data_IF_805056870315
#
_entry.id   IF_805056870315
#
_cell.length_a   1.000
_cell.length_b   1.000
_cell.length_c   1.000
_cell.angle_alpha   90.00
_cell.angle_beta   90.00
_cell.angle_gamma   90.00
#
_symmetry.space_group_name_H-M   'P 1'
#
loop_
_entity.id
_entity.type
_entity.pdbx_description
1 polymer ?
#
# COMPACT_ATOMS: atom_id res chain seq x y z
N UNK A 1 5.79 61.78 -9.75
CA UNK A 1 5.82 61.07 -11.11
C UNK A 1 7.09 60.83 -11.33
N UNK A 2 7.36 59.88 -11.20
CA UNK A 2 8.94 59.28 -11.96
C UNK A 2 8.82 59.11 -13.42
N UNK A 3 9.27 60.03 -14.32
CA UNK A 3 9.18 59.80 -15.53
C UNK A 3 10.34 60.38 -16.22
N UNK A 4 11.45 59.60 -17.28
CA UNK A 4 12.31 60.15 -18.24
C UNK A 4 11.61 61.07 -19.41
N UNK A 5 12.15 61.73 -19.78
CA UNK A 5 12.07 62.90 -20.53
C UNK A 5 13.09 63.43 -20.90
N UNK A 6 13.17 63.86 -22.23
CA UNK A 6 14.44 64.66 -23.16
C UNK A 6 14.60 65.98 -23.04
N UNK A 7 15.32 66.58 -22.45
CA UNK A 7 15.73 68.08 -22.15
C UNK A 7 15.85 68.75 -23.97
N UNK A 8 15.86 69.49 -24.19
CA UNK A 8 16.25 69.32 -25.65
C UNK A 8 16.74 71.04 -25.92
N UNK A 9 16.20 71.93 -24.77
CA UNK A 9 16.68 72.97 -24.46
C UNK A 9 16.47 73.34 -23.21
N UNK A 10 17.19 74.78 -22.61
CA UNK A 10 17.14 75.31 -21.79
C UNK A 10 16.49 77.29 -21.98
N UNK A 11 15.91 77.78 -20.96
CA UNK A 11 15.81 79.25 -21.42
C UNK A 11 15.75 79.72 -20.08
N UNK A 12 16.61 81.12 -19.59
CA UNK A 12 17.15 81.57 -18.77
C UNK A 12 16.12 82.72 -18.54
N UNK A 13 15.41 82.32 -17.54
CA UNK A 13 14.26 83.65 -16.92
C UNK A 13 14.82 84.93 -16.11
N UNK A 14 13.92 86.02 -16.46
CA UNK A 14 14.83 87.36 -15.80
C UNK A 14 14.63 87.26 -14.54
N UNK A 15 14.47 86.65 -13.47
CA UNK A 15 14.78 86.04 -12.46
C UNK A 15 15.76 85.22 -12.04
N UNK A 16 16.74 85.01 -12.75
CA UNK A 16 17.51 83.96 -12.85
C UNK A 16 17.61 82.47 -12.99
N UNK A 17 16.30 81.73 -13.28
CA UNK A 17 15.49 80.78 -12.66
C UNK A 17 15.91 80.05 -14.33
N UNK A 18 16.76 78.94 -14.50
CA UNK A 18 16.68 78.27 -15.72
C UNK A 18 15.73 77.19 -15.74
N UNK A 19 14.79 76.96 -16.86
CA UNK A 19 13.43 76.21 -17.24
C UNK A 19 14.17 74.88 -18.16
N UNK A 20 13.81 74.08 -18.45
CA UNK A 20 13.87 73.28 -19.48
C UNK A 20 12.90 72.84 -20.21
N UNK A 21 13.07 72.93 -21.65
CA UNK A 21 12.36 72.50 -22.51
C UNK A 21 11.74 70.81 -23.07
N UNK A 22 10.55 70.28 -22.16
CA UNK A 22 10.70 68.73 -22.25
C UNK A 22 9.92 68.06 -23.53
N UNK A 23 10.21 66.93 -23.80
CA UNK A 23 9.87 66.17 -24.77
C UNK A 23 9.53 64.57 -24.17
N UNK A 24 8.83 63.86 -24.82
CA UNK A 24 8.71 62.68 -24.80
C UNK A 24 9.37 61.83 -25.66
N UNK A 25 9.28 60.22 -25.50
CA UNK A 25 10.25 59.72 -26.75
C UNK A 25 9.82 59.51 -27.88
N UNK A 26 8.91 60.55 -28.58
CA UNK A 26 8.10 60.37 -29.87
C UNK A 26 8.51 61.83 -30.25
N UNK A 27 9.36 62.47 -29.68
CA UNK A 27 9.66 63.69 -29.43
C UNK A 27 8.71 64.82 -29.26
N UNK A 28 7.15 64.82 -28.90
CA UNK A 28 6.05 65.29 -28.77
C UNK A 28 6.48 66.40 -27.27
N UNK A 29 6.12 67.85 -27.51
CA UNK A 29 6.53 68.61 -26.48
C UNK A 29 5.48 68.51 -25.40
N UNK A 30 6.10 68.78 -24.13
CA UNK A 30 5.61 68.69 -22.90
C UNK A 30 5.33 70.04 -22.05
N UNK A 31 6.13 70.61 -22.26
CA UNK A 31 6.13 72.07 -21.57
C UNK A 31 7.47 72.18 -21.35
N UNK A 32 7.57 73.41 -20.51
CA UNK A 32 8.75 73.71 -19.42
C UNK A 32 9.05 73.14 -17.97
N UNK A 33 10.28 72.93 -17.66
CA UNK A 33 10.32 72.71 -16.08
C UNK A 33 11.36 73.62 -15.74
N UNK A 34 11.25 74.11 -14.25
CA UNK A 34 12.44 74.97 -13.60
C UNK A 34 13.25 73.53 -13.42
N UNK A 35 14.57 73.73 -13.55
CA UNK A 35 16.03 72.81 -13.77
C UNK A 35 15.83 72.10 -12.05
N UNK A 36 15.54 72.89 -10.97
CA UNK A 36 15.52 72.54 -9.73
C UNK A 36 14.46 71.28 -9.55
N UNK A 37 13.79 71.18 -10.68
CA UNK A 37 12.54 70.01 -9.94
C UNK A 37 13.20 69.04 -11.05
N UNK A 38 13.85 68.69 -11.85
CA UNK A 38 14.83 67.58 -12.21
C UNK A 38 15.83 67.29 -11.95
N UNK A 39 16.08 65.90 -12.09
CA UNK A 39 17.40 65.13 -12.08
C UNK A 39 18.13 65.15 -13.26
N UNK A 40 19.14 65.03 -13.93
CA UNK A 40 19.98 65.07 -15.19
C UNK A 40 20.67 63.56 -15.20
N UNK A 41 19.92 63.40 -16.11
CA UNK A 41 20.69 61.68 -16.23
C UNK A 41 21.44 61.53 -17.78
N UNK A 42 23.06 60.62 -17.31
CA UNK A 42 23.13 60.77 -19.03
C UNK A 42 22.63 59.65 -20.05
N UNK A 43 21.80 59.02 -19.37
CA UNK A 43 20.94 57.82 -20.32
C UNK A 43 19.55 57.91 -20.56
N UNK A 44 18.79 57.54 -21.43
CA UNK A 44 17.47 57.68 -21.71
C UNK A 44 16.98 56.44 -21.03
N UNK A 45 17.45 55.78 -20.22
CA UNK A 45 16.80 54.38 -18.86
C UNK A 45 16.52 55.67 -17.84
N UNK A 46 17.11 57.23 -17.44
CA UNK A 46 16.50 57.82 -16.22
C UNK A 46 17.41 57.30 -15.03
N UNK A 47 17.18 58.08 -13.54
CA UNK A 47 17.90 57.52 -12.85
C UNK A 47 17.83 55.98 -11.84
N UNK A 48 18.68 55.64 -11.33
CA UNK A 48 18.99 54.39 -10.74
C UNK A 48 17.56 54.68 -9.53
N UNK A 49 16.66 54.18 -9.35
CA UNK A 49 15.30 54.32 -8.14
C UNK A 49 15.56 52.98 -7.25
N UNK A 50 16.22 53.13 -6.41
CA UNK A 50 16.10 52.26 -5.17
C UNK A 50 15.15 51.44 -4.94
N UNK A 51 14.56 49.96 -5.16
CA UNK A 51 13.93 49.54 -5.31
C UNK A 51 14.15 48.11 -4.66
N UNK A 52 13.09 47.31 -3.60
CA UNK A 52 13.95 46.47 -3.30
C UNK A 52 13.07 45.52 -2.81
N UNK A 53 12.71 44.47 -3.57
CA UNK A 53 11.41 43.36 -4.05
C UNK A 53 12.00 42.06 -4.32
N UNK A 54 11.31 41.03 -4.60
CA UNK A 54 11.36 39.51 -4.90
C UNK A 54 10.11 39.74 -6.35
N UNK A 55 11.08 39.19 -7.55
CA UNK A 55 10.48 38.97 -8.80
C UNK A 55 10.42 37.65 -9.28
N UNK A 56 9.52 36.90 -9.84
CA UNK A 56 9.85 35.61 -10.58
C UNK A 56 9.26 35.67 -11.73
N UNK A 57 10.78 35.73 -12.73
CA UNK A 57 10.12 35.53 -14.41
C UNK A 57 9.20 34.89 -14.74
N UNK A 58 8.09 35.46 -15.26
CA UNK A 58 6.85 34.49 -15.81
C UNK A 58 6.57 35.02 -17.21
N UNK A 59 7.22 35.38 -18.29
CA UNK A 59 6.92 35.57 -19.47
C UNK A 59 8.55 35.33 -20.01
N UNK A 60 8.08 34.45 -20.72
CA UNK A 60 9.46 33.77 -22.09
C UNK A 60 9.82 35.04 -22.86
N UNK A 61 8.72 35.86 -23.18
CA UNK A 61 9.80 36.65 -24.54
C UNK A 61 10.04 37.67 -23.90
N UNK A 62 10.85 38.49 -22.99
CA UNK A 62 11.52 39.23 -22.69
C UNK A 62 12.60 38.65 -21.95
N UNK A 63 13.91 38.68 -23.28
CA UNK A 63 14.81 39.07 -22.61
C UNK A 63 15.63 39.95 -21.67
N UNK A 64 16.55 39.30 -20.79
CA UNK A 64 17.55 40.25 -19.69
C UNK A 64 18.77 41.24 -20.55
N UNK A 65 19.35 42.31 -20.67
CA UNK A 65 19.84 43.13 -21.39
C UNK A 65 20.96 43.36 -20.29
N UNK A 66 22.08 43.72 -20.87
CA UNK A 66 23.08 43.85 -20.30
C UNK A 66 24.03 45.76 -20.33
N UNK A 67 23.00 46.21 -21.07
CA UNK A 67 22.70 47.25 -20.83
C UNK A 67 21.80 48.09 -21.60
N UNK A 68 21.26 49.30 -21.52
CA UNK A 68 19.84 49.85 -22.30
C UNK A 68 20.66 50.33 -24.17
N UNK A 69 21.08 49.90 -24.33
CA UNK A 69 21.56 49.53 -25.83
C UNK A 69 21.19 48.27 -26.31
N UNK A 70 20.10 47.89 -25.24
CA UNK A 70 19.30 46.17 -25.75
C UNK A 70 20.65 45.15 -26.20
N UNK A 71 21.67 45.18 -25.44
CA UNK A 71 22.51 44.17 -25.93
C UNK A 71 22.04 43.06 -24.85
N UNK A 72 21.33 42.17 -25.62
CA UNK A 72 20.52 40.84 -24.84
C UNK A 72 22.02 39.98 -23.72
N UNK A 73 21.57 40.10 -22.77
CA UNK A 73 22.62 39.02 -21.88
C UNK A 73 22.24 37.39 -21.61
N UNK A 74 20.61 37.45 -20.96
CA UNK A 74 19.98 35.86 -21.48
C UNK A 74 18.36 36.11 -21.91
N UNK A 75 18.21 35.02 -22.53
CA UNK A 75 17.12 34.54 -23.04
C UNK A 75 16.07 34.78 -21.81
N UNK A 76 14.61 34.76 -21.58
CA UNK A 76 14.02 34.70 -20.41
C UNK A 76 13.52 33.39 -20.56
N UNK A 77 13.78 32.50 -21.38
CA UNK A 77 13.22 31.27 -21.47
C UNK A 77 14.24 30.46 -20.33
N UNK A 78 15.61 30.38 -20.36
CA UNK A 78 16.60 29.86 -19.51
C UNK A 78 16.31 30.69 -18.08
N UNK A 79 15.86 31.55 -17.85
CA UNK A 79 15.35 31.63 -16.46
C UNK A 79 13.91 32.05 -16.23
N UNK A 80 13.28 31.56 -17.16
CA UNK A 80 11.44 31.04 -16.90
C UNK A 80 11.11 30.37 -15.51
N UNK A 81 10.25 30.88 -14.71
CA UNK A 81 9.91 30.41 -13.01
C UNK A 81 11.13 30.99 -12.22
N UNK A 82 12.30 31.13 -12.72
CA UNK A 82 13.21 31.75 -11.40
C UNK A 82 13.00 33.31 -10.69
N UNK A 83 13.41 32.86 -9.62
CA UNK A 83 13.03 34.01 -8.62
C UNK A 83 14.72 35.38 -8.34
N UNK A 84 14.37 36.47 -8.97
CA UNK A 84 15.62 37.60 -8.70
C UNK A 84 15.37 38.23 -7.36
N UNK A 85 15.95 38.82 -6.94
CA UNK A 85 16.18 40.08 -5.70
C UNK A 85 15.94 41.06 -6.88
N UNK A 86 15.61 42.49 -6.76
CA UNK A 86 15.18 43.84 -7.87
C UNK A 86 15.75 44.73 -6.64
N UNK A 87 16.92 45.33 -7.20
CA UNK A 87 17.92 46.28 -5.75
C UNK A 87 17.51 47.86 -6.18
N UNK A 88 17.25 47.64 -7.66
CA UNK A 88 16.34 48.64 -8.33
C UNK A 88 15.85 48.88 -9.50
N UNK A 89 14.85 50.21 -10.31
CA UNK A 89 14.19 50.39 -11.15
C UNK A 89 14.72 51.64 -12.12
N UNK A 90 14.40 51.28 -13.43
CA UNK A 90 14.84 52.63 -14.03
C UNK A 90 13.35 52.73 -14.80
N UNK A 91 12.95 54.04 -14.77
CA UNK A 91 12.14 54.27 -15.84
C UNK A 91 12.24 54.73 -16.97
N UNK A 92 12.19 53.78 -17.86
CA UNK A 92 12.92 54.31 -19.39
C UNK A 92 12.15 55.05 -20.01
N UNK A 93 12.93 56.29 -20.99
CA UNK A 93 12.09 56.98 -21.81
C UNK A 93 10.83 56.71 -22.95
N UNK A 94 11.18 54.99 -23.27
CA UNK A 94 10.41 54.53 -23.75
C UNK A 94 8.88 54.41 -23.34
N UNK A 95 8.80 54.18 -22.05
CA UNK A 95 7.49 54.06 -21.14
C UNK A 95 7.77 53.25 -20.50
N UNK A 96 8.52 52.27 -20.39
CA UNK A 96 8.75 50.93 -19.51
C UNK A 96 9.42 50.87 -18.57
N UNK A 97 9.01 50.29 -17.77
CA UNK A 97 9.90 50.30 -16.24
C UNK A 97 10.92 48.60 -16.52
N UNK A 98 12.18 49.36 -16.21
CA UNK A 98 13.46 48.02 -16.19
C UNK A 98 13.48 47.56 -14.77
N UNK A 99 13.73 46.16 -14.21
CA UNK A 99 14.24 46.44 -13.06
C UNK A 99 15.69 45.67 -12.91
N UNK A 100 16.78 45.99 -12.26
CA UNK A 100 18.27 45.53 -12.26
C UNK A 100 17.83 43.97 -11.15
N UNK A 101 18.13 42.92 -12.08
CA UNK A 101 18.00 41.56 -11.14
C UNK A 101 19.31 40.91 -10.28
N UNK A 102 19.03 40.44 -9.46
CA UNK A 102 20.20 39.88 -8.61
C UNK A 102 19.53 38.10 -8.16
N UNK A 103 20.69 37.55 -8.00
CA UNK A 103 20.40 35.99 -7.20
C UNK A 103 21.11 36.22 -5.96
N UNK A 104 20.85 35.18 -5.06
CA UNK A 104 21.25 35.07 -3.69
C UNK A 104 22.64 35.40 -3.48
N UNK A 105 23.41 35.19 -3.94
CA UNK A 105 25.34 35.60 -4.24
C UNK A 105 25.36 37.14 -4.86
N UNK A 106 24.56 37.88 -5.22
CA UNK A 106 24.54 39.17 -5.27
C UNK A 106 25.15 39.46 -6.58
N UNK A 107 25.07 38.22 -7.60
CA UNK A 107 25.37 38.22 -9.01
C UNK A 107 24.08 38.84 -10.10
N UNK A 108 24.51 39.73 -10.67
CA UNK A 108 23.97 40.64 -11.60
C UNK A 108 23.30 39.87 -12.86
N UNK A 109 22.10 39.76 -13.03
CA UNK A 109 21.50 39.29 -14.35
C UNK A 109 21.23 39.54 -15.34
N UNK A 110 21.26 41.20 -15.35
CA UNK A 110 20.65 42.32 -16.80
C UNK A 110 19.61 43.12 -15.47
N UNK A 111 18.72 43.57 -16.58
CA UNK A 111 17.82 44.25 -16.81
C UNK A 111 17.00 44.06 -17.47
N UNK A 112 15.33 43.99 -16.83
CA UNK A 112 14.36 43.15 -17.53
C UNK A 112 13.24 43.83 -17.81
N UNK A 113 12.37 44.46 -17.97
CA UNK A 113 11.46 44.52 -18.57
C UNK A 113 9.99 44.11 -17.28
N UNK A 114 9.36 45.14 -16.72
CA UNK A 114 8.41 44.93 -15.38
C UNK A 114 7.03 44.12 -16.22
N UNK A 115 7.11 43.71 -17.01
CA UNK A 115 5.88 42.81 -17.88
C UNK A 115 6.29 41.90 -17.98
N UNK A 116 7.76 41.18 -17.82
CA UNK A 116 8.19 39.88 -17.58
C UNK A 116 7.89 39.37 -16.54
N UNK A 117 7.68 39.85 -15.39
CA UNK A 117 7.54 39.34 -14.38
C UNK A 117 6.82 39.42 -13.33
N UNK A 118 6.48 38.35 -12.28
CA UNK A 118 5.56 38.35 -11.33
C UNK A 118 6.23 38.97 -9.76
N UNK A 119 5.95 39.81 -9.33
CA UNK A 119 6.00 40.05 -7.92
C UNK A 119 5.94 38.89 -6.61
N UNK A 120 6.91 38.42 -6.38
CA UNK A 120 6.68 37.61 -5.33
C UNK A 120 6.43 38.38 -3.72
N UNK A 121 6.45 38.18 -3.03
CA UNK A 121 5.93 38.21 -1.05
C UNK A 121 7.31 38.05 -0.67
N UNK A 122 8.42 37.26 -1.19
CA UNK A 122 9.70 37.36 -0.48
C UNK A 122 10.93 35.94 -1.30
N UNK A 123 11.63 35.66 -0.59
CA UNK A 123 12.80 34.57 -1.20
C UNK A 123 12.18 34.00 -1.64
N UNK A 124 11.05 33.10 -1.54
CA UNK A 124 10.41 32.35 -2.48
C UNK A 124 9.70 32.97 -3.23
N UNK A 125 9.72 34.03 -3.81
CA UNK A 125 9.48 34.16 -5.09
C UNK A 125 7.66 34.21 -5.25
N UNK A 126 7.06 33.77 -6.84
CA UNK A 126 5.83 34.12 -7.24
C UNK A 126 5.41 33.06 -6.88
N UNK A 127 4.07 32.77 -6.59
CA UNK A 127 3.01 31.28 -6.72
C UNK A 127 2.93 30.87 -7.86
N UNK A 128 3.25 29.43 -8.58
CA UNK A 128 3.34 28.85 -9.60
C UNK A 128 2.59 27.46 -9.35
N UNK A 129 1.39 27.95 -10.09
CA UNK A 129 0.00 26.92 -10.21
C UNK A 129 0.40 25.50 -10.89
N UNK A 130 -0.12 24.63 -9.97
CA UNK A 130 0.52 23.16 -10.34
C UNK A 130 -1.05 22.49 -10.26
N UNK A 131 -1.03 21.28 -11.05
CA UNK A 131 -2.40 20.23 -10.71
C UNK A 131 -1.95 19.03 -10.44
N UNK A 132 -0.68 18.68 -10.58
CA UNK A 132 0.29 17.29 -10.45
C UNK A 132 -0.12 17.14 -9.06
N UNK A 133 0.45 15.58 -8.93
CA UNK A 133 0.18 14.26 -7.64
C UNK A 133 1.56 14.39 -8.02
N UNK A 134 1.99 14.15 -6.39
CA UNK A 134 3.10 13.90 -6.04
C UNK A 134 3.52 13.05 -4.68
N UNK A 135 4.25 11.72 -4.94
CA UNK A 135 4.51 10.55 -3.26
C UNK A 135 5.58 11.12 -2.93
N UNK A 136 5.70 11.17 -1.43
CA UNK A 136 6.91 11.57 -0.51
C UNK A 136 7.52 10.35 -1.08
N UNK A 137 8.79 10.29 -1.13
CA UNK A 137 9.89 9.14 -1.73
C UNK A 137 11.11 9.26 -0.86
N UNK A 138 10.87 10.24 0.21
CA UNK A 138 12.31 10.54 1.09
C UNK A 138 11.82 11.33 2.05
N UNK A 139 12.34 10.29 3.33
CA UNK A 139 12.21 10.86 4.81
C UNK A 139 12.99 12.05 5.72
N UNK A 140 13.64 12.12 5.36
CA UNK A 140 14.39 13.42 5.78
C UNK A 140 14.37 15.06 5.48
N UNK A 141 13.19 15.04 5.01
CA UNK A 141 13.20 16.30 4.66
C UNK A 141 12.20 16.86 5.80
N UNK A 142 12.19 18.11 5.79
CA UNK A 142 11.28 19.16 7.07
C UNK A 142 10.21 19.60 5.99
N UNK A 143 8.97 19.56 6.32
CA UNK A 143 7.58 20.42 5.85
C UNK A 143 7.60 21.63 6.60
N UNK A 144 7.29 23.12 5.54
CA UNK A 144 7.48 23.82 6.39
C UNK A 144 5.80 24.35 6.03
N UNK A 145 5.93 25.32 7.39
CA UNK A 145 4.58 26.34 7.38
C UNK A 145 4.65 27.49 6.74
N UNK A 146 5.76 28.14 6.67
CA UNK A 146 6.26 29.54 5.99
C UNK A 146 7.43 29.25 5.61
N UNK A 147 8.15 30.36 4.69
CA UNK A 147 9.23 30.28 3.76
C UNK A 147 10.18 31.38 5.12
N UNK A 148 9.89 31.60 6.65
CA UNK A 148 10.78 31.93 7.46
C UNK A 148 11.34 30.10 8.32
N UNK A 149 10.94 29.14 7.39
CA UNK A 149 11.18 28.43 8.42
C UNK A 149 10.49 27.73 9.51
N UNK A 150 9.37 27.97 9.25
CA UNK A 150 8.78 27.29 10.82
C UNK A 150 8.49 26.24 10.31
N UNK A 151 8.77 24.88 11.08
CA UNK A 151 8.12 23.63 10.52
C UNK A 151 7.29 23.34 11.30
N UNK A 152 6.12 22.54 10.08
CA UNK A 152 5.30 22.11 10.31
C UNK A 152 4.86 20.46 10.88
N UNK A 153 5.93 19.73 10.27
CA UNK A 153 5.88 18.54 9.70
C UNK A 153 6.88 18.34 9.47
N UNK A 154 7.74 16.45 9.32
CA UNK A 154 8.28 16.14 8.41
C UNK A 154 7.83 15.37 7.41
N UNK A 155 8.84 15.17 6.27
CA UNK A 155 8.64 14.39 5.34
C UNK A 155 8.63 12.47 5.40
N UNK A 156 9.13 12.49 6.70
CA UNK A 156 8.80 11.21 7.23
C UNK A 156 7.61 10.52 7.85
N UNK A 157 6.73 11.08 8.33
CA UNK A 157 5.44 10.98 8.77
C UNK A 157 4.50 10.78 7.34
N UNK A 158 5.25 11.30 6.30
CA UNK A 158 4.11 11.93 4.89
C UNK A 158 5.01 10.54 4.27
N UNK A 159 5.45 9.75 4.44
CA UNK A 159 6.75 8.86 3.29
C UNK A 159 5.37 7.92 2.84
N UNK A 160 6.02 7.45 1.62
CA UNK A 160 4.75 6.97 0.81
C UNK A 160 3.47 7.76 0.45
N UNK A 161 2.99 8.57 1.38
CA UNK A 161 1.70 9.27 0.84
C UNK A 161 1.72 10.24 -0.15
N UNK A 162 0.99 10.07 -1.32
CA UNK A 162 0.01 10.39 -2.31
C UNK A 162 -0.34 11.85 -2.04
N UNK A 163 0.10 13.15 -2.45
CA UNK A 163 -0.57 14.37 -2.32
C UNK A 163 -0.32 15.20 -3.69
N UNK A 164 -1.78 15.59 -3.27
CA UNK A 164 -1.94 17.04 -4.67
C UNK A 164 -1.06 18.21 -4.56
N UNK A 165 -0.22 18.67 -5.67
CA UNK A 165 0.29 19.82 -5.57
C UNK A 165 -0.56 20.65 -6.35
N UNK A 166 -1.15 21.73 -5.39
CA UNK A 166 -1.78 23.23 -6.43
C UNK A 166 -0.71 24.25 -6.80
N UNK A 167 0.74 24.12 -6.28
CA UNK A 167 1.56 24.70 -6.98
C UNK A 167 2.86 25.02 -6.43
N UNK A 168 4.06 25.59 -6.50
CA UNK A 168 5.02 25.84 -5.96
C UNK A 168 5.68 26.83 -6.30
N UNK A 169 6.86 27.32 -5.45
CA UNK A 169 7.66 28.13 -5.52
C UNK A 169 9.04 27.80 -5.91
N UNK A 170 9.40 29.16 -7.01
CA UNK A 170 11.49 28.57 -7.17
C UNK A 170 11.87 29.38 -6.68
N UNK A 171 12.57 29.18 -5.30
CA UNK A 171 12.94 30.14 -4.13
C UNK A 171 14.15 30.49 -4.30
N UNK A 172 14.49 31.74 -4.07
CA UNK A 172 15.57 32.01 -4.84
C UNK A 172 16.87 31.53 -4.16
N UNK A 173 17.15 30.43 -3.09
CA UNK A 173 18.13 30.01 -2.60
C UNK A 173 18.16 28.87 -3.62
N UNK A 174 17.44 28.67 -5.19
CA UNK A 174 17.91 27.22 -6.27
C UNK A 174 16.82 26.04 -6.19
N UNK A 175 16.60 26.14 -4.79
CA UNK A 175 15.01 24.88 -4.22
C UNK A 175 13.84 25.77 -4.92
N UNK A 176 13.20 24.17 -5.38
CA UNK A 176 11.42 24.39 -5.51
C UNK A 176 10.60 23.46 -4.30
N UNK A 177 10.24 24.24 -4.04
CA UNK A 177 9.13 24.15 -2.96
C UNK A 177 7.67 23.60 -3.44
N UNK A 178 7.27 22.38 -3.17
CA UNK A 178 5.58 22.25 -3.44
C UNK A 178 4.59 22.68 -2.16
N UNK A 179 3.37 23.45 -3.14
CA UNK A 179 2.40 23.08 -1.99
C UNK A 179 1.37 22.19 -1.71
N UNK A 180 1.85 21.03 -0.61
CA UNK A 180 0.97 19.94 -0.47
C UNK A 180 -0.37 19.98 -0.38
N UNK A 181 -1.45 19.45 -0.62
CA UNK A 181 -2.71 19.12 0.21
C UNK A 181 -3.37 17.72 -0.19
N UNK A 182 -4.08 17.10 1.08
CA UNK A 182 -4.53 16.02 1.02
C UNK A 182 -6.01 15.85 0.42
N UNK A 183 -6.33 14.86 0.70
CA UNK A 183 -7.73 14.15 -0.42
C UNK A 183 -9.09 15.02 0.38
N UNK A 184 -8.92 16.05 1.57
CA UNK A 184 -9.70 16.07 1.96
C UNK A 184 -9.64 18.27 1.71
N UNK A 185 -8.56 18.22 1.02
CA UNK A 185 -7.90 19.98 0.73
C UNK A 185 -7.44 20.51 1.27
N UNK A 186 -7.20 20.13 2.52
CA UNK A 186 -6.30 20.48 3.37
C UNK A 186 -4.70 20.54 3.19
N UNK A 187 -4.64 21.58 3.87
CA UNK A 187 -2.82 21.78 3.29
C UNK A 187 -2.07 21.42 4.45
N UNK A 188 -1.00 21.00 3.93
CA UNK A 188 0.03 20.07 4.89
C UNK A 188 1.27 20.66 4.62
N UNK A 189 1.28 21.68 4.34
CA UNK A 189 2.87 22.59 4.05
C UNK A 189 3.19 22.85 2.89
N UNK A 190 5.09 23.27 2.99
CA UNK A 190 5.38 23.35 1.72
C UNK A 190 7.09 22.40 2.22
N UNK A 191 7.17 21.83 0.97
CA UNK A 191 8.16 20.56 0.89
C UNK A 191 9.23 20.73 -0.12
N UNK A 192 10.49 20.06 0.13
CA UNK A 192 11.56 20.59 -1.06
C UNK A 192 11.38 19.57 -2.26
N UNK A 193 10.78 20.11 -3.32
CA UNK A 193 10.62 19.06 -4.52
C UNK A 193 11.78 17.48 -4.25
N UNK A 194 13.10 17.62 -4.15
CA UNK A 194 13.80 16.83 -3.96
C UNK A 194 13.19 15.75 -3.15
N UNK A 195 12.46 15.82 -2.04
CA UNK A 195 11.49 14.92 -1.39
C UNK A 195 10.37 14.44 -1.50
N UNK A 196 10.42 14.58 -3.18
CA UNK A 196 9.02 14.04 -3.92
C UNK A 196 9.39 13.60 -5.18
N UNK A 197 8.61 12.57 -5.63
CA UNK A 197 8.27 12.01 -6.76
C UNK A 197 6.95 12.54 -7.60
N UNK A 198 6.90 13.38 -8.70
CA UNK A 198 5.98 13.40 -9.41
C UNK A 198 5.31 12.03 -10.12
N UNK A 199 4.24 12.18 -9.61
CA UNK A 199 3.07 10.48 -10.11
C UNK A 199 2.08 11.05 -10.92
N UNK A 200 2.26 10.12 -12.34
CA UNK A 200 1.30 9.56 -13.70
C UNK A 200 -0.13 10.63 -13.20
N UNK A 201 -0.25 10.02 -11.76
CA UNK A 201 -1.98 10.91 -11.67
C UNK A 201 -2.39 10.38 -10.10
N UNK A 202 -3.41 10.29 -9.83
CA UNK A 202 -4.06 9.93 -7.88
C UNK A 202 -3.62 8.89 -7.43
N UNK A 203 -3.25 8.07 -8.70
CA UNK A 203 -2.58 6.58 -7.74
C UNK A 203 -1.09 6.55 -6.68
N UNK A 204 -0.61 7.79 -7.13
CA UNK A 204 0.55 7.87 -6.36
C UNK A 204 1.75 6.99 -7.33
N UNK A 205 3.08 7.27 -6.82
CA UNK A 205 4.39 6.29 -7.54
C UNK A 205 4.13 4.66 -7.55
N UNK A 206 4.86 4.08 -8.15
CA UNK A 206 5.05 2.64 -7.92
C UNK A 206 5.58 2.07 -6.79
N UNK A 207 5.28 1.60 -6.08
CA UNK A 207 6.26 0.94 -4.65
C UNK A 207 6.37 -0.49 -4.74
N UNK A 208 7.24 -1.03 -4.99
CA UNK A 208 8.13 -2.66 -5.06
C UNK A 208 6.85 -3.01 -3.92
N UNK A 209 6.67 -4.27 -4.05
CA UNK A 209 6.20 -5.09 -3.48
C UNK A 209 6.76 -6.32 -3.47
N UNK A 210 6.18 -7.62 -2.67
CA UNK A 210 6.57 -8.78 -3.18
C UNK A 210 5.75 -9.78 -2.50
N UNK A 211 4.93 -9.32 -1.71
CA UNK A 211 4.62 -10.43 -0.34
C UNK A 211 2.99 -11.27 -1.41
N UNK A 212 3.16 -12.67 -0.60
CA UNK A 212 1.65 -13.50 -1.30
C UNK A 212 0.72 -13.16 -0.06
N UNK A 213 -0.12 -12.48 -0.78
CA UNK A 213 -1.97 -12.09 0.18
C UNK A 213 -3.21 -12.94 -0.40
N UNK A 214 -3.66 -13.44 0.97
CA UNK A 214 -4.83 -14.02 0.11
C UNK A 214 -5.82 -13.10 0.22
N UNK A 215 -6.72 -13.23 -0.66
CA UNK A 215 -8.22 -12.37 -1.08
C UNK A 215 -8.96 -12.91 0.14
N UNK A 216 -9.64 -11.96 1.19
CA UNK A 216 -10.67 -12.43 2.31
C UNK A 216 -11.59 -12.20 2.11
N UNK A 217 -11.75 -11.00 1.51
CA UNK A 217 -13.37 -10.28 1.48
C UNK A 217 -13.97 -9.88 -0.30
N UNK A 218 -15.13 -10.35 -0.09
CA UNK A 218 -15.19 -10.93 -1.47
C UNK A 218 -16.32 -8.43 -1.73
N UNK A 219 -16.36 -8.38 -1.06
CA UNK A 219 -16.87 -6.95 -1.22
C UNK A 219 -16.20 -5.90 -1.84
N UNK A 220 -15.18 -6.40 -2.69
CA UNK A 220 -14.33 -5.20 -3.44
C UNK A 220 -14.28 -5.33 -4.19
N UNK A 221 -14.27 -4.63 -5.22
CA UNK A 221 -13.95 -4.65 -6.89
C UNK A 221 -12.64 -4.66 -7.09
N UNK A 222 -11.96 -4.87 -8.30
CA UNK A 222 -10.73 -5.60 -8.82
C UNK A 222 -10.96 -4.83 -10.27
N UNK A 223 -10.14 -3.66 -10.35
CA UNK A 223 -9.61 -2.78 -11.02
C UNK A 223 -8.89 -3.10 -12.36
N UNK A 224 -9.21 -2.39 -13.72
CA UNK A 224 -8.32 -2.31 -14.68
C UNK A 224 -7.51 -1.71 -15.02
N UNK A 225 -7.48 -0.28 -14.35
CA UNK A 225 -7.23 0.96 -14.17
C UNK A 225 -7.68 1.74 -13.36
N UNK A 226 -6.72 3.10 -12.84
CA UNK A 226 -6.85 3.80 -11.63
C UNK A 226 -7.92 5.16 -12.51
N UNK A 227 -8.24 4.61 -13.61
CA UNK A 227 -10.05 5.64 -13.65
C UNK A 227 -11.59 4.85 -13.56
N UNK A 228 -10.83 3.50 -12.62
CA UNK A 228 -11.91 3.03 -11.76
C UNK A 228 -12.58 2.34 -13.14
N UNK A 229 -12.32 1.75 -14.17
CA UNK A 229 -12.68 0.75 -15.36
C UNK A 229 -12.73 -0.80 -14.10
N UNK A 230 -13.87 -1.18 -13.59
CA UNK A 230 -13.95 -2.84 -13.24
C UNK A 230 -13.54 -3.79 -13.73
N UNK A 231 -12.61 -4.30 -13.40
CA UNK A 231 -12.38 -6.07 -14.27
C UNK A 231 -13.26 -6.58 -13.91
N UNK A 232 -13.27 -7.03 -12.81
CA UNK A 232 -14.07 -7.90 -11.93
C UNK A 232 -14.41 -8.17 -10.51
N UNK A 233 -14.80 -8.47 -9.69
CA UNK A 233 -15.28 -8.82 -8.67
C UNK A 233 -14.24 -9.74 -7.58
N UNK A 234 -13.74 -9.17 -6.49
CA UNK A 234 -12.70 -9.96 -5.44
C UNK A 234 -13.42 -11.25 -4.69
N UNK A 235 -15.14 -11.28 -5.19
CA UNK A 235 -15.89 -12.73 -4.80
C UNK A 235 -14.83 -13.84 -5.40
N UNK A 236 -14.68 -13.70 -7.12
CA UNK A 236 -14.26 -14.21 -8.15
C UNK A 236 -12.64 -15.13 -7.28
N UNK A 237 -11.90 -14.23 -6.96
CA UNK A 237 -10.67 -14.58 -5.87
C UNK A 237 -11.04 -14.92 -4.42
N UNK A 238 -11.86 -15.14 -4.00
CA UNK A 238 -11.87 -15.44 -2.52
C UNK A 238 -11.54 -16.52 -2.12
N UNK A 239 -10.92 -16.65 -1.21
CA UNK A 239 -9.49 -17.56 -0.82
C UNK A 239 -8.83 -18.05 -1.21
N UNK A 240 -8.12 -17.59 -2.87
CA UNK A 240 -7.38 -17.56 -3.02
C UNK A 240 -5.85 -16.69 -3.03
N UNK A 241 -4.74 -16.96 -3.07
CA UNK A 241 -3.54 -16.21 -2.75
C UNK A 241 -2.84 -15.76 -4.19
N UNK A 242 -2.49 -14.45 -4.45
CA UNK A 242 -1.81 -13.77 -5.48
C UNK A 242 -0.37 -13.46 -4.69
N UNK A 243 0.37 -12.99 -5.45
CA UNK A 243 1.50 -12.59 -5.54
C UNK A 243 1.60 -10.77 -6.15
N UNK A 244 1.35 -9.92 -4.35
CA UNK A 244 1.42 -8.54 -4.71
C UNK A 244 2.73 -8.02 -5.17
N UNK A 245 3.19 -7.56 -6.49
CA UNK A 245 4.03 -7.12 -7.12
C UNK A 245 4.25 -5.67 -6.95
N UNK A 246 3.26 -5.40 -6.47
CA UNK A 246 3.82 -3.34 -6.73
C UNK A 246 2.05 -3.26 -5.39
N UNK A 247 2.68 -1.70 -4.92
CA UNK A 247 1.54 -1.39 -4.14
C UNK A 247 1.56 0.56 -4.64
N UNK A 248 0.15 0.74 -4.81
CA UNK A 248 0.26 2.16 -4.72
C UNK A 248 -0.75 2.89 -3.70
N UNK A 249 0.15 3.94 -2.89
CA UNK A 249 -1.12 4.64 -2.26
C UNK A 249 -1.71 5.68 -2.92
N UNK A 250 -2.70 5.42 -3.08
CA UNK A 250 -3.52 6.41 -3.52
C UNK A 250 -4.10 7.69 -2.77
N UNK A 251 -3.93 8.73 -3.68
CA UNK A 251 -4.65 9.67 -3.45
C UNK A 251 -6.14 9.80 -2.28
N UNK A 252 -6.81 9.09 -2.60
CA UNK A 252 -8.23 8.97 -2.09
C UNK A 252 -7.69 8.11 -0.11
N UNK A 253 -6.80 7.50 0.15
CA UNK A 253 -6.47 7.43 1.52
C UNK A 253 -6.58 5.75 1.77
N UNK A 254 -6.73 5.18 0.32
CA UNK A 254 -6.84 3.56 -0.04
C UNK A 254 -5.10 3.36 -0.31
N UNK A 255 -4.88 1.96 -0.18
CA UNK A 255 -3.62 1.52 -0.65
C UNK A 255 -4.24 0.28 -1.37
N UNK A 256 -3.74 0.06 -2.86
CA UNK A 256 -4.31 -0.87 -4.17
C UNK A 256 -2.95 -1.42 -4.03
N UNK A 257 -3.09 -2.91 -4.28
CA UNK A 257 -1.87 -3.81 -5.00
C UNK A 257 -2.51 -4.35 -6.55
N UNK A 258 -1.60 -4.27 -6.95
CA UNK A 258 -0.98 -4.56 -8.40
C UNK A 258 -0.82 -6.37 -8.63
N UNK A 259 -2.11 -7.32 -8.50
CA UNK A 259 -2.14 -8.16 -8.24
C UNK A 259 -1.55 -9.29 -9.32
N UNK A 260 -1.19 -10.67 -9.28
CA UNK A 260 -0.26 -11.86 -10.12
C UNK A 260 -0.72 -13.07 -9.46
N UNK A 261 -1.24 -13.98 -10.24
CA UNK A 261 -1.33 -15.18 -9.88
C UNK A 261 0.07 -16.03 -9.96
N UNK A 262 -0.07 -16.99 -9.65
CA UNK A 262 1.39 -18.17 -9.79
C UNK A 262 1.75 -18.17 -11.04
N UNK A 263 1.36 -18.34 -11.68
CA UNK A 263 1.88 -18.12 -13.49
C UNK A 263 2.50 -17.22 -13.96
N UNK A 264 2.24 -16.15 -12.68
CA UNK A 264 2.77 -14.69 -13.11
C UNK A 264 1.55 -13.39 -14.10
N UNK A 265 0.55 -13.75 -14.82
CA UNK A 265 -0.48 -13.64 -14.91
C UNK A 265 -1.28 -12.17 -13.99
N UNK A 266 -1.43 -10.96 -14.68
CA UNK A 266 -2.01 -9.74 -14.09
C UNK A 266 -3.31 -10.24 -13.79
N UNK A 267 -3.74 -9.70 -12.56
CA UNK A 267 -5.67 -9.85 -12.61
C UNK A 267 -6.06 -8.96 -11.91
N UNK A 268 -5.29 -7.62 -11.70
CA UNK A 268 -6.15 -6.58 -11.35
C UNK A 268 -5.63 -5.66 -10.75
N UNK A 269 -5.67 -4.25 -10.16
CA UNK A 269 -5.89 -3.79 -8.70
C UNK A 269 -6.84 -4.12 -7.73
N UNK A 270 -6.33 -4.56 -6.69
CA UNK A 270 -7.21 -4.51 -5.36
C UNK A 270 -7.08 -4.16 -4.42
N UNK A 271 -7.89 -3.62 -3.36
CA UNK A 271 -7.64 -2.62 -2.41
C UNK A 271 -7.24 -3.35 -1.21
N UNK A 272 -6.32 -3.00 -0.84
CA UNK A 272 -5.24 -3.92 0.56
C UNK A 272 -6.16 -4.57 1.66
N UNK A 273 -7.44 -3.61 1.92
CA UNK A 273 -8.27 -4.25 2.99
C UNK A 273 -9.23 -5.37 2.73
N UNK A 274 -8.98 -6.02 1.39
CA UNK A 274 -9.98 -6.98 1.02
C UNK A 274 -8.33 -8.77 1.05
N UNK A 275 -7.41 -8.09 1.45
CA UNK A 275 -6.67 -9.05 1.56
C UNK A 275 -5.98 -9.23 3.25
N UNK A 276 -5.16 -10.34 3.57
CA UNK A 276 -4.56 -10.65 4.54
C UNK A 276 -3.33 -11.30 4.17
N UNK A 277 -2.60 -11.68 5.30
CA UNK A 277 -1.45 -12.59 4.99
C UNK A 277 -2.02 -13.71 5.03
N UNK A 278 -1.39 -14.89 3.89
CA UNK A 278 -2.08 -16.29 4.42
C UNK A 278 -1.59 -16.99 5.66
N UNK A 279 -2.18 -17.17 6.32
CA UNK A 279 -2.22 -18.44 7.67
C UNK A 279 -1.37 -19.61 6.91
N UNK A 280 0.03 -19.60 7.54
CA UNK A 280 0.87 -20.79 6.86
C UNK A 280 1.10 -21.85 8.41
N UNK A 281 0.48 -21.62 9.41
CA UNK A 281 0.78 -23.02 10.01
C UNK A 281 -0.50 -22.58 11.31
N UNK A 282 -1.16 -23.39 11.79
CA UNK A 282 -2.17 -23.47 12.49
C UNK A 282 -2.04 -24.87 13.08
N UNK A 283 -2.35 -24.95 14.77
CA UNK A 283 -2.72 -25.91 15.83
C UNK A 283 -4.24 -25.49 16.03
N UNK A 284 -5.67 -26.49 15.97
CA UNK A 284 -6.54 -26.01 16.59
C UNK A 284 -6.45 -26.60 17.91
N UNK A 285 -6.10 -25.75 18.52
CA UNK A 285 -6.02 -25.56 20.32
C UNK A 285 -7.39 -25.84 20.64
N UNK A 286 -7.13 -26.55 22.26
CA UNK A 286 -8.05 -26.69 23.22
C UNK A 286 -9.07 -28.10 22.68
N UNK A 287 -8.47 -29.58 21.64
CA UNK A 287 -9.37 -30.28 21.69
C UNK A 287 -8.97 -31.34 22.99
N UNK A 288 -9.90 -32.17 23.51
CA UNK A 288 -9.87 -32.78 24.14
C UNK A 288 -9.51 -34.08 23.31
N UNK A 289 -8.59 -34.61 24.04
CA UNK A 289 -7.79 -35.95 23.26
C UNK A 289 -9.02 -37.16 23.91
N UNK A 290 -9.12 -38.42 23.25
CA UNK A 290 -10.36 -39.07 23.12
C UNK A 290 -9.55 -40.55 23.09
N UNK A 291 -9.48 -41.39 23.75
CA UNK A 291 -8.97 -42.50 24.02
C UNK A 291 -10.51 -43.32 23.39
N UNK A 292 -9.62 -44.57 22.34
CA UNK A 292 -11.17 -45.61 22.65
C UNK A 292 -11.04 -46.40 23.41
N UNK A 293 -9.60 -46.84 24.50
CA UNK A 293 -9.44 -47.37 25.67
C UNK A 293 -10.32 -47.18 26.83
N UNK A 294 -10.15 -45.63 26.95
CA UNK A 294 -10.65 -44.94 28.53
C UNK A 294 -11.71 -43.38 28.06
N UNK A 295 -12.74 -44.20 28.38
CA UNK A 295 -13.50 -44.76 30.16
C UNK A 295 -13.88 -45.99 29.47
N UNK A 296 -14.49 -46.12 27.95
CA UNK A 296 -15.50 -46.87 27.93
C UNK A 296 -14.70 -48.36 27.21
N UNK A 297 -13.14 -48.75 26.85
CA UNK A 297 -12.83 -50.00 26.42
C UNK A 297 -13.38 -50.32 24.94
N UNK A 298 -13.30 -49.79 24.15
CA UNK A 298 -13.59 -50.16 23.01
C UNK A 298 -12.38 -50.34 22.25
N UNK A 299 -12.08 -51.44 21.86
CA UNK A 299 -10.55 -51.36 21.19
C UNK A 299 -10.65 -51.47 19.55
N UNK A 300 -11.97 -51.76 19.59
CA UNK A 300 -12.43 -51.39 17.68
C UNK A 300 -13.03 -50.01 17.80
N UNK A 301 -12.91 -49.49 18.27
CA UNK A 301 -13.73 -47.80 18.50
C UNK A 301 -13.01 -46.49 18.07
N UNK A 302 -12.33 -46.99 16.70
CA UNK A 302 -11.45 -46.18 16.35
C UNK A 302 -12.06 -44.46 15.83
N UNK A 303 -12.84 -44.73 15.23
CA UNK A 303 -14.01 -43.83 14.06
C UNK A 303 -15.00 -43.29 15.56
N UNK A 304 -15.28 -43.82 16.62
CA UNK A 304 -16.41 -43.23 17.17
C UNK A 304 -15.44 -42.21 18.38
N UNK A 305 -14.24 -42.68 18.58
CA UNK A 305 -13.22 -41.82 19.12
C UNK A 305 -11.98 -40.05 18.67
N UNK A 306 -12.03 -40.72 17.25
CA UNK A 306 -11.51 -39.45 16.50
C UNK A 306 -13.04 -39.06 15.81
N UNK A 307 -14.17 -39.07 15.39
CA UNK A 307 -15.31 -37.91 15.65
C UNK A 307 -15.62 -37.10 16.49
N UNK A 308 -15.50 -38.01 17.74
CA UNK A 308 -15.93 -37.31 18.72
C UNK A 308 -14.77 -36.31 19.49
N UNK A 309 -12.96 -36.26 19.16
CA UNK A 309 -12.23 -35.34 18.95
C UNK A 309 -12.56 -34.31 18.00
N UNK A 310 -12.62 -34.67 16.79
CA UNK A 310 -13.34 -33.84 16.15
C UNK A 310 -14.49 -32.96 15.99
N UNK A 311 -15.65 -33.01 16.57
CA UNK A 311 -16.44 -32.81 17.02
C UNK A 311 -16.53 -31.57 18.37
N UNK A 312 -15.73 -31.81 19.47
CA UNK A 312 -15.54 -31.46 20.37
C UNK A 312 -14.29 -29.94 20.31
N UNK A 313 -13.56 -30.36 19.11
CA UNK A 313 -13.30 -28.87 18.56
C UNK A 313 -13.89 -28.20 18.45
N UNK A 314 -14.99 -28.35 17.86
CA UNK A 314 -15.90 -27.29 17.61
C UNK A 314 -16.77 -27.11 18.64
N UNK A 315 -16.31 -27.77 19.91
CA UNK A 315 -18.22 -26.89 20.76
C UNK A 315 -18.81 -27.63 20.98
N UNK A 316 -18.87 -28.99 20.65
CA UNK A 316 -20.12 -29.95 20.25
C UNK A 316 -19.74 -30.88 22.15
N UNK A 317 -20.85 -30.49 22.60
CA UNK A 317 -20.87 -31.89 23.58
C UNK A 317 -21.63 -33.20 23.22
N UNK A 318 -20.78 -34.18 22.97
CA UNK A 318 -20.64 -35.42 22.85
C UNK A 318 -20.52 -36.50 23.67
N UNK A 319 -21.30 -37.67 24.16
CA UNK A 319 -20.72 -38.09 25.02
C UNK A 319 -20.07 -39.79 24.38
N UNK A 320 -19.11 -40.24 25.04
CA UNK A 320 -18.23 -40.86 23.77
C UNK A 320 -18.82 -42.37 23.83
N UNK A 321 -19.67 -42.83 24.92
CA UNK A 321 -20.15 -44.26 25.43
C UNK A 321 -21.30 -44.18 24.12
N UNK A 322 -22.11 -43.35 24.34
CA UNK A 322 -23.10 -43.35 23.25
C UNK A 322 -23.10 -43.34 22.06
N UNK A 323 -21.78 -42.62 21.57
CA UNK A 323 -21.33 -42.43 20.15
C UNK A 323 -20.79 -43.81 19.39
N UNK A 324 -20.12 -44.42 20.52
CA UNK A 324 -19.66 -45.90 20.82
C UNK A 324 -21.09 -46.81 20.62
N UNK A 325 -21.99 -46.82 21.53
CA UNK A 325 -23.40 -47.51 21.72
C UNK A 325 -23.94 -47.78 20.04
N UNK A 326 -24.16 -46.35 19.45
CA UNK A 326 -24.73 -46.09 18.48
C UNK A 326 -24.73 -46.46 16.79
N UNK A 327 -22.90 -46.74 17.03
CA UNK A 327 -22.21 -46.80 15.89
C UNK A 327 -22.94 -47.45 14.92
N UNK A 328 -23.45 -46.93 13.45
CA UNK A 328 -23.76 -47.64 12.10
C UNK A 328 -22.83 -49.11 11.84
N UNK A 329 -23.93 -49.80 12.46
CA UNK A 329 -23.21 -51.28 12.37
C UNK A 329 -23.79 -52.09 10.72
N UNK A 330 -23.23 -52.61 10.13
CA UNK A 330 -23.33 -53.88 8.98
C UNK A 330 -24.41 -54.85 9.66
N UNK A 331 -25.01 -55.66 8.85
CA UNK A 331 -26.13 -54.87 7.93
C UNK A 331 -27.34 -53.95 7.65
N UNK A 332 -27.26 -53.31 8.88
CA UNK A 332 -28.52 -52.38 8.67
C UNK A 332 -28.30 -50.81 8.41
N UNK A 333 -26.85 -50.73 8.68
CA UNK A 333 -26.47 -49.50 7.58
C UNK A 333 -25.40 -50.24 6.61
N UNK A 334 -25.29 -49.95 5.42
CA UNK A 334 -24.75 -50.71 4.31
C UNK A 334 -23.69 -50.33 4.34
N UNK A 335 -22.71 -49.24 5.03
CA UNK A 335 -21.60 -48.47 5.39
C UNK A 335 -21.28 -48.74 6.44
N UNK A 336 -21.23 -49.13 7.37
CA UNK A 336 -21.44 -49.53 8.60
C UNK A 336 -20.18 -50.02 9.40
N UNK A 337 -19.81 -50.22 10.36
CA UNK A 337 -18.68 -50.44 10.59
C UNK A 337 -19.21 -52.69 10.91
N UNK A 338 -18.26 -53.40 10.01
CA UNK A 338 -18.42 -54.96 10.10
C UNK A 338 -17.77 -54.98 11.82
N UNK A 339 -18.37 -55.70 12.56
CA UNK A 339 -17.62 -56.34 13.60
C UNK A 339 -18.07 -55.83 15.07
N UNK A 340 -18.21 -56.21 16.20
CA UNK A 340 -18.00 -55.21 17.33
C UNK A 340 -17.41 -54.35 18.03
N UNK A 341 -17.77 -53.18 18.63
CA UNK A 341 -17.13 -51.94 18.49
C UNK A 341 -16.16 -52.29 19.95
N UNK A 342 -16.33 -52.96 21.14
CA UNK A 342 -15.94 -53.43 22.13
C UNK A 342 -14.94 -54.77 21.57
N UNK A 343 -15.87 -55.96 21.95
CA UNK A 343 -15.35 -57.28 21.77
C UNK A 343 -14.06 -57.37 20.50
N UNK A 344 -14.50 -56.87 19.21
CA UNK A 344 -13.98 -57.60 17.89
C UNK A 344 -14.23 -58.70 17.75
N UNK A 345 -15.74 -58.81 17.86
CA UNK A 345 -15.87 -60.35 17.45
C UNK A 345 -16.62 -59.90 15.90
N UNK A 346 -16.61 -60.92 14.87
CA UNK A 346 -16.85 -60.44 13.93
C UNK A 346 -16.64 -59.11 13.20
N UNK A 347 -14.92 -58.84 13.38
CA UNK A 347 -14.30 -57.30 13.09
C UNK A 347 -13.52 -57.83 11.53
N UNK A 348 -14.07 -57.25 10.49
CA UNK A 348 -13.40 -56.94 9.24
C UNK A 348 -13.14 -55.61 8.70
N UNK A 349 -14.29 -54.76 9.04
CA UNK A 349 -14.28 -53.49 8.50
C UNK A 349 -14.71 -52.17 9.09
N UNK A 350 -14.12 -51.24 9.67
CA UNK A 350 -14.04 -49.85 10.13
C UNK A 350 -15.21 -49.21 9.64
N UNK A 351 -16.30 -48.26 9.47
CA UNK A 351 -17.55 -47.94 9.33
C UNK A 351 -16.80 -47.11 8.10
N UNK A 352 -17.63 -46.87 6.84
CA UNK A 352 -16.54 -45.75 5.89
C UNK A 352 -17.30 -44.53 6.21
N UNK A 353 -16.17 -44.12 5.48
CA UNK A 353 -16.70 -42.39 5.10
C UNK A 353 -17.43 -41.64 5.45
N UNK A 354 -18.70 -42.30 4.71
CA UNK A 354 -20.00 -41.64 3.94
C UNK A 354 -20.91 -41.43 5.27
N UNK A 355 -20.60 -42.44 5.82
CA UNK A 355 -22.04 -43.36 6.45
C UNK A 355 -21.15 -42.37 7.91
N UNK A 356 -20.03 -42.49 8.28
CA UNK A 356 -19.97 -41.91 9.42
C UNK A 356 -20.15 -40.17 9.63
N UNK A 357 -19.70 -39.64 8.23
CA UNK A 357 -20.51 -38.60 8.10
C UNK A 357 -21.55 -38.31 8.39
N UNK A 358 -22.79 -39.28 7.56
CA UNK A 358 -23.94 -38.85 8.29
C UNK A 358 -24.41 -39.02 9.83
N UNK A 359 -23.61 -40.40 10.49
CA UNK A 359 -23.88 -40.29 11.88
C UNK A 359 -23.08 -39.07 12.62
N UNK A 360 -22.32 -38.33 12.11
CA UNK A 360 -21.59 -36.89 12.49
C UNK A 360 -22.48 -35.59 12.26
N UNK A 361 -22.98 -36.00 11.17
CA UNK A 361 -24.62 -34.83 11.53
C UNK A 361 -25.72 -34.60 12.57
N UNK A 362 -25.92 -35.81 13.17
CA UNK A 362 -26.92 -35.75 14.38
C UNK A 362 -26.15 -34.93 15.49
N UNK A 363 -25.11 -34.69 15.58
CA UNK A 363 -24.68 -33.48 16.39
C UNK A 363 -23.81 -31.84 15.55
N UNK A 364 -23.29 -32.16 14.44
CA UNK A 364 -23.06 -30.94 13.83
C UNK A 364 -23.17 -30.98 12.52
N UNK A 365 -24.21 -30.17 11.86
CA UNK A 365 -23.99 -30.30 10.31
C UNK A 365 -23.33 -29.72 9.26
N UNK A 366 -22.25 -29.28 9.82
CA UNK A 366 -21.26 -28.82 8.57
C UNK A 366 -20.09 -30.23 8.57
N UNK A 367 -20.33 -31.43 8.45
CA UNK A 367 -19.79 -32.12 8.45
C UNK A 367 -19.70 -32.83 6.73
N UNK A 368 -18.83 -32.68 6.06
CA UNK A 368 -18.57 -33.16 4.93
C UNK A 368 -17.38 -34.56 4.43
N UNK A 369 -18.09 -35.13 3.60
CA UNK A 369 -17.51 -36.50 3.36
C UNK A 369 -16.12 -35.52 2.27
N UNK A 370 -14.99 -35.78 2.07
CA UNK A 370 -14.35 -34.96 1.09
C UNK A 370 -13.57 -36.46 0.39
N UNK A 371 -14.30 -37.65 -0.69
CA UNK A 371 -13.23 -38.25 -1.15
C UNK A 371 -12.39 -37.56 -2.26
N UNK A 372 -11.11 -38.05 -2.55
CA UNK A 372 -10.16 -37.85 -3.10
C UNK A 372 -9.25 -36.25 -2.87
N UNK A 373 -9.85 -35.97 -1.62
CA UNK A 373 -9.07 -34.72 -1.40
C UNK A 373 -7.41 -35.01 -0.84
N UNK A 374 -6.66 -33.94 -1.85
CA UNK A 374 -5.41 -34.29 -1.51
C UNK A 374 -4.47 -33.84 -0.01
N UNK A 375 -3.59 -33.68 -0.31
CA UNK A 375 -2.72 -33.58 1.19
C UNK A 375 -2.74 -31.93 1.04
N UNK A 376 -2.84 -30.71 -0.29
CA UNK A 376 -3.23 -29.41 0.20
C UNK A 376 -4.51 -29.13 0.71
N UNK A 377 -5.39 -29.63 -0.03
CA UNK A 377 -6.50 -29.70 0.22
C UNK A 377 -6.94 -29.82 1.88
N UNK A 378 -6.30 -30.77 2.32
CA UNK A 378 -6.51 -31.38 3.68
C UNK A 378 -6.06 -30.08 4.57
N UNK A 379 -4.30 -29.67 4.02
CA UNK A 379 -3.79 -28.57 4.35
C UNK A 379 -4.42 -27.16 4.59
N UNK A 380 -5.24 -26.57 3.31
CA UNK A 380 -5.90 -25.92 3.22
C UNK A 380 -7.22 -26.20 4.54
N UNK A 381 -7.63 -26.87 4.77
CA UNK A 381 -8.78 -27.11 5.46
C UNK A 381 -8.34 -26.95 6.86
N UNK A 382 -7.19 -27.37 7.40
CA UNK A 382 -6.41 -27.69 8.51
C UNK A 382 -6.24 -25.82 8.99
N UNK A 383 -5.61 -24.92 7.75
CA UNK A 383 -5.26 -23.43 8.10
C UNK A 383 -6.10 -22.98 7.90
N UNK A 384 -7.87 -23.46 7.64
CA UNK A 384 -8.96 -22.37 7.83
C UNK A 384 -9.50 -23.12 9.30
N UNK A 385 -8.56 -23.89 10.01
CA UNK A 385 -9.58 -24.50 11.29
C UNK A 385 -10.59 -25.20 11.56
N UNK A 386 -10.53 -25.96 10.58
CA UNK A 386 -11.53 -27.20 10.46
C UNK A 386 -10.65 -28.98 10.36
N UNK A 387 -10.99 -29.52 11.55
CA UNK A 387 -10.28 -30.77 12.08
C UNK A 387 -10.57 -31.62 10.85
N UNK A 388 -9.58 -32.55 10.17
CA UNK A 388 -10.29 -33.56 9.68
C UNK A 388 -9.85 -34.82 9.60
N UNK A 389 -10.76 -35.60 9.88
CA UNK A 389 -10.92 -37.65 9.89
C UNK A 389 -10.33 -37.88 9.03
N UNK A 390 -9.30 -39.04 8.76
CA UNK A 390 -8.85 -39.92 7.59
C UNK A 390 -8.82 -40.86 8.00
N UNK A 391 -8.77 -41.96 7.15
CA UNK A 391 -8.35 -43.77 6.86
C UNK A 391 -7.49 -43.95 6.64
N UNK A 392 -6.37 -44.60 7.94
CA UNK A 392 -5.08 -45.06 7.86
C UNK A 392 -4.79 -46.57 8.67
N UNK A 393 -3.25 -47.01 8.48
CA UNK A 393 -2.92 -47.72 9.16
C UNK A 393 -2.52 -48.05 10.54
N UNK A 394 -3.30 -48.96 11.76
CA UNK A 394 -2.92 -48.77 13.06
C UNK A 394 -1.55 -49.36 13.26
N UNK A 395 -1.40 -49.09 14.38
CA UNK A 395 -0.40 -49.66 15.47
C UNK A 395 -0.07 -51.37 15.42
N UNK A 396 -1.60 -51.71 15.26
CA UNK A 396 -1.80 -53.50 15.04
C UNK A 396 -1.55 -53.51 13.53
N UNK A 397 -1.05 -53.38 12.81
CA UNK A 397 -0.85 -53.64 11.16
C UNK A 397 -0.72 -54.75 10.85
N UNK A 398 -1.31 -55.94 10.89
CA UNK A 398 -0.66 -57.00 9.92
C UNK A 398 -1.04 -57.05 8.18
N UNK A 399 -2.20 -56.72 8.06
CA UNK A 399 -2.45 -56.85 6.51
C UNK A 399 -2.48 -55.30 5.95
N UNK A 400 -2.82 -55.05 4.34
CA UNK A 400 -2.99 -54.04 3.99
C UNK A 400 -4.56 -52.78 3.71
N UNK A 401 -5.31 -53.54 4.65
CA UNK A 401 -6.31 -52.85 5.42
C UNK A 401 -6.43 -51.47 5.74
N UNK A 402 -6.91 -50.58 5.56
CA UNK A 402 -6.55 -49.39 6.19
C UNK A 402 -7.93 -49.27 7.18
N UNK A 403 -7.84 -50.16 8.26
CA UNK A 403 -8.61 -50.26 9.37
C UNK A 403 -8.39 -48.87 10.80
N UNK A 404 -8.34 -48.28 10.68
CA UNK A 404 -7.72 -47.58 11.31
C UNK A 404 -8.29 -45.66 10.97
N UNK A 405 -8.66 -45.41 11.91
CA UNK A 405 -9.58 -43.84 11.74
C UNK A 405 -8.44 -42.79 12.89
N UNK A 406 -8.14 -41.57 11.93
CA UNK A 406 -7.26 -40.70 13.12
C UNK A 406 -7.54 -39.32 12.71
N UNK A 407 -7.34 -38.16 13.77
CA UNK A 407 -7.79 -36.72 13.34
C UNK A 407 -6.78 -35.93 13.30
N UNK A 408 -6.54 -34.98 11.99
CA UNK A 408 -5.71 -34.52 11.83
C UNK A 408 -6.08 -32.95 12.41
N UNK A 409 -5.50 -32.11 13.31
CA UNK A 409 -5.98 -31.19 14.23
C UNK A 409 -4.86 -30.36 13.97
N UNK A 410 -3.89 -29.92 13.29
CA UNK A 410 -2.75 -29.23 13.01
C UNK A 410 -1.72 -29.05 11.77
N UNK A 411 -1.25 -27.98 11.23
CA UNK A 411 -0.18 -28.10 10.42
C UNK A 411 0.69 -26.70 10.51
N UNK A 412 1.97 -27.50 10.07
CA UNK A 412 3.20 -26.26 10.31
C UNK A 412 4.35 -27.29 9.91
N UNK A 413 5.41 -26.36 9.20
CA UNK A 413 6.52 -26.75 8.72
C UNK A 413 6.33 -28.38 7.81
N UNK A 414 5.42 -28.48 6.63
CA UNK A 414 5.15 -29.11 6.57
C UNK A 414 4.76 -30.62 7.08
N UNK A 415 3.99 -30.32 8.39
CA UNK A 415 3.74 -31.49 8.73
C UNK A 415 2.23 -31.58 9.32
N UNK A 416 1.41 -32.26 9.57
CA UNK A 416 0.25 -32.75 10.44
C UNK A 416 0.35 -32.68 11.37
N UNK A 417 -0.02 -32.66 12.60
CA UNK A 417 -0.55 -32.64 14.00
C UNK A 417 -1.51 -33.93 14.10
N UNK A 418 -1.33 -34.93 14.34
CA UNK A 418 -2.46 -36.09 14.19
C UNK A 418 -2.36 -36.43 15.79
N UNK A 419 -3.81 -36.48 15.69
CA UNK A 419 -4.12 -37.38 16.88
C UNK A 419 -4.59 -38.82 16.96
N UNK A 420 -3.83 -39.73 17.72
CA UNK A 420 -4.82 -41.17 17.29
C UNK A 420 -5.35 -41.92 18.70
N UNK A 421 -6.69 -42.48 18.31
CA UNK A 421 -7.19 -42.87 19.69
C UNK A 421 -7.02 -43.98 19.92
N UNK A 422 -5.96 -44.41 19.36
CA UNK A 422 -5.66 -46.04 19.89
C UNK A 422 -4.50 -45.96 20.70
N UNK A 423 -4.50 -45.25 21.81
CA UNK A 423 -3.33 -44.54 23.06
C UNK A 423 -4.42 -44.55 24.26
N UNK A 424 -3.90 -45.05 25.35
CA UNK A 424 -4.95 -44.98 26.85
C UNK A 424 -4.69 -43.33 27.07
N UNK A 425 -3.79 -42.77 26.68
CA UNK A 425 -3.55 -41.20 27.32
C UNK A 425 -2.90 -40.28 26.02
N UNK A 426 -3.33 -39.16 26.31
CA UNK A 426 -2.40 -38.11 25.20
C UNK A 426 -1.41 -38.10 25.52
N UNK A 427 -0.29 -38.16 26.37
CA UNK A 427 1.04 -38.62 26.89
C UNK A 427 1.29 -39.99 26.54
N UNK A 428 0.81 -41.20 25.52
CA UNK A 428 1.59 -42.33 25.40
C UNK A 428 2.52 -41.85 23.89
N UNK A 429 3.75 -42.07 24.18
CA UNK A 429 4.77 -42.32 23.08
C UNK A 429 4.60 -43.05 22.12
N UNK A 430 5.58 -43.14 21.06
CA UNK A 430 6.00 -44.19 19.97
C UNK A 430 6.18 -45.47 20.57
N UNK A 431 5.73 -47.10 20.19
CA UNK A 431 6.00 -47.86 20.57
C UNK A 431 5.24 -48.28 22.01
N UNK A 432 3.83 -47.82 22.30
CA UNK A 432 3.48 -47.87 23.38
C UNK A 432 1.99 -48.97 23.20
N UNK A 433 1.53 -48.98 21.72
CA UNK A 433 0.67 -49.82 21.66
C UNK A 433 0.77 -50.79 20.85
N UNK A 434 0.72 -50.88 19.99
CA UNK A 434 0.61 -52.16 19.01
C UNK A 434 1.97 -52.48 18.32
N UNK A 435 3.02 -51.78 18.70
CA UNK A 435 4.38 -51.84 18.45
C UNK A 435 4.75 -52.14 16.97
N UNK A 436 3.70 -51.93 15.94
CA UNK A 436 4.32 -51.56 14.63
C UNK A 436 5.54 -50.41 14.54
N UNK A 437 6.53 -51.03 13.45
CA UNK A 437 7.98 -50.31 13.24
C UNK A 437 7.69 -48.96 12.97
N UNK A 438 6.35 -48.66 11.92
CA UNK A 438 5.69 -47.86 11.29
C UNK A 438 4.74 -47.09 11.88
N UNK A 439 3.74 -47.28 12.20
CA UNK A 439 2.74 -47.04 12.76
C UNK A 439 2.29 -46.99 14.17
N UNK A 440 2.99 -47.14 14.76
CA UNK A 440 2.74 -46.86 16.29
C UNK A 440 4.14 -45.41 16.55
N UNK A 441 3.10 -44.47 16.35
CA UNK A 441 3.94 -43.08 16.58
C UNK A 441 3.68 -42.20 17.74
N UNK A 442 2.94 -43.01 18.57
CA UNK A 442 1.87 -42.22 19.74
C UNK A 442 0.85 -41.62 19.55
N UNK A 443 0.40 -41.33 21.12
CA UNK A 443 -1.08 -40.10 20.91
C UNK A 443 -1.16 -38.89 20.28
N UNK A 444 -0.89 -38.45 20.58
CA UNK A 444 -0.12 -36.90 19.69
C UNK A 444 1.32 -36.65 18.83
N UNK A 445 1.03 -36.86 17.84
CA UNK A 445 2.66 -36.71 16.97
C UNK A 445 2.52 -35.81 15.54
N UNK A 446 3.53 -35.29 15.51
CA UNK A 446 3.69 -34.50 14.25
C UNK A 446 4.48 -35.61 12.88
N UNK A 447 3.27 -35.78 11.74
CA UNK A 447 3.52 -36.71 10.67
C UNK A 447 3.78 -35.65 9.26
N UNK A 448 5.12 -36.47 8.73
CA UNK A 448 5.51 -35.59 7.94
C UNK A 448 4.18 -35.56 6.66
N UNK A 449 4.12 -34.55 5.63
CA UNK A 449 3.32 -34.65 4.77
C UNK A 449 3.90 -35.66 3.83
N UNK A 450 4.63 -36.26 3.42
CA UNK A 450 5.49 -37.32 2.71
C UNK A 450 4.81 -38.65 3.45
N UNK A 451 4.86 -38.63 4.89
CA UNK A 451 4.57 -40.20 5.58
C UNK A 451 2.44 -39.91 5.21
N UNK A 452 2.66 -38.85 5.56
CA UNK A 452 0.88 -38.77 5.47
C UNK A 452 0.28 -39.46 4.19
N UNK A 453 1.02 -38.86 3.22
CA UNK A 453 0.63 -39.56 1.84
C UNK A 453 1.00 -40.73 1.46
N UNK A 454 2.03 -41.35 2.19
CA UNK A 454 2.19 -42.91 2.15
C UNK A 454 0.71 -43.76 2.66
N UNK A 455 0.32 -43.44 3.79
CA UNK A 455 -0.87 -44.20 4.35
C UNK A 455 -2.30 -43.87 4.32
N UNK A 456 -2.56 -42.49 3.60
CA UNK A 456 -3.97 -42.19 3.54
C UNK A 456 -4.54 -42.69 2.81
N UNK A 457 -5.30 -43.23 2.80
CA UNK A 457 -6.38 -44.06 1.69
C UNK A 457 -7.19 -43.25 0.59
N UNK A 458 -7.14 -42.02 0.61
CA UNK A 458 -8.15 -41.36 -0.03
C UNK A 458 -9.48 -40.63 -0.09
N UNK A 459 -9.58 -40.92 1.32
CA UNK A 459 -10.91 -40.56 1.78
C UNK A 459 -10.56 -39.76 3.14
N UNK A 460 -11.47 -38.21 3.42
CA UNK A 460 -11.14 -38.03 4.69
C UNK A 460 -13.19 -37.27 4.58
N UNK A 461 -12.65 -36.78 6.23
CA UNK A 461 -14.03 -36.19 6.57
C UNK A 461 -13.57 -34.95 7.44
N UNK A 462 -14.47 -33.83 6.65
CA UNK A 462 -13.68 -32.39 7.09
C UNK A 462 -15.22 -32.19 8.04
N UNK A 463 -14.59 -31.28 9.22
CA UNK A 463 -16.01 -30.59 9.98
C UNK A 463 -15.31 -29.14 9.76
N UNK A 464 -16.87 -28.44 9.09
CA UNK A 464 -16.24 -26.90 9.04
C UNK A 464 -16.49 -26.02 9.98
#
# INVERSE_FOLDING_TARGET
MNKTVHAQGYYRHFNGSIYYSLYDSNGTWLGYVNKNAVTETTGRQGPWIKTSKYVTISNKNYPTYSNFNWQVRYNASSLLNKTFKVTGRYEHMNGSTYYSLYDTNNKWFGYINKNAVKEGSGRQGAFISSNNFASITKSNYSVWQNFNWKKKNSSSNLFNKTFQIKGYYQHMNGDIYYSLYDNKGNWQGYINSGAATIAEGRQGVYIRDGRTLKVVNGNYDVWQNFNWKKKTSSKNYLNQSFVMRGRYQHFNGSTYYSMYDTSGNWKGYLNANATALPVTSRVIDSVPYVSQYTPVFAPWGCAGASMTMALRSKGVSIDLKYAMDNLPMYPQYAGGQIGNVYTGAGFQRVIQPQELTNYMKRWYSKVYHIPGASSKDITNHILDGNPVLYYVYSSYQVDKARNHVKVILGYKNNSFLIYDPLYYSKLAGPGSAGKHPVYDRGAMHWLSVSDFNKEYGGSAIVTK
#
